data_IF_169748485377
#
_entry.id   IF_169748485377
#
_cell.length_a   1.000
_cell.length_b   1.000
_cell.length_c   1.000
_cell.angle_alpha   90.00
_cell.angle_beta   90.00
_cell.angle_gamma   90.00
#
_symmetry.space_group_name_H-M   'P 1'
#
loop_
_entity.id
_entity.type
_entity.pdbx_description
1 polymer ?
#
# COMPACT_ATOMS: atom_id res chain seq x y z
N UNK A 1 -16.14 -21.95 -28.68
CA UNK A 1 -15.73 -21.97 -27.03
C UNK A 1 -14.02 -21.70 -26.68
N UNK A 2 -13.29 -21.97 -28.16
CA UNK A 2 -11.79 -21.62 -27.87
C UNK A 2 -11.51 -19.96 -27.60
N UNK A 3 -12.54 -19.18 -27.65
CA UNK A 3 -11.91 -18.00 -27.42
C UNK A 3 -12.29 -17.29 -26.09
N UNK A 4 -13.27 -17.94 -25.18
CA UNK A 4 -14.09 -17.68 -24.06
C UNK A 4 -12.77 -18.49 -22.99
N UNK A 5 -12.33 -19.74 -23.49
CA UNK A 5 -11.47 -20.19 -23.02
C UNK A 5 -9.95 -19.77 -22.42
N UNK A 6 -9.92 -19.06 -23.75
CA UNK A 6 -8.36 -18.03 -24.27
C UNK A 6 -8.40 -16.65 -23.23
N UNK A 7 -9.76 -15.99 -22.72
CA UNK A 7 -9.42 -15.24 -21.98
C UNK A 7 -9.92 -15.48 -20.71
N UNK A 8 -10.52 -16.30 -20.14
CA UNK A 8 -10.50 -17.10 -18.91
C UNK A 8 -9.31 -17.47 -18.48
N UNK A 9 -8.54 -17.94 -19.47
CA UNK A 9 -6.85 -18.10 -18.99
C UNK A 9 -6.20 -17.11 -18.60
N UNK A 10 -6.30 -15.97 -19.76
CA UNK A 10 -6.10 -14.76 -19.57
C UNK A 10 -5.94 -14.04 -18.17
N UNK A 11 -7.30 -13.74 -17.90
CA UNK A 11 -7.92 -13.36 -17.14
C UNK A 11 -7.07 -13.68 -15.28
N UNK A 12 -7.19 -15.07 -15.46
CA UNK A 12 -7.12 -15.83 -14.00
C UNK A 12 -5.46 -16.80 -14.12
N UNK A 13 -5.12 -16.57 -14.82
CA UNK A 13 -3.93 -17.59 -15.07
C UNK A 13 -2.58 -16.79 -15.16
N UNK A 14 -2.92 -15.70 -16.04
CA UNK A 14 -1.52 -14.57 -16.25
C UNK A 14 -1.25 -13.12 -15.16
N UNK A 15 0.17 -12.92 -14.98
CA UNK A 15 -0.27 -12.22 -13.80
C UNK A 15 -0.52 -10.39 -14.69
N UNK A 16 -1.00 -10.45 -15.68
CA UNK A 16 -1.55 -9.14 -16.57
C UNK A 16 -3.05 -8.80 -16.45
N UNK A 17 -3.59 -10.39 -17.09
CA UNK A 17 -4.66 -11.07 -16.35
C UNK A 17 -5.39 -10.41 -14.88
N UNK A 18 -4.74 -11.06 -13.78
CA UNK A 18 -4.99 -10.79 -12.49
C UNK A 18 -5.13 -9.40 -11.79
N UNK A 19 -3.98 -8.94 -12.80
CA UNK A 19 -3.80 -7.09 -12.39
C UNK A 19 -5.28 -7.00 -13.14
N UNK A 20 -5.16 -6.93 -14.19
CA UNK A 20 -6.41 -6.15 -15.14
C UNK A 20 -7.79 -6.24 -14.01
N UNK A 21 -8.02 -7.76 -13.39
CA UNK A 21 -9.39 -8.04 -13.05
C UNK A 21 -9.54 -7.17 -11.26
N UNK A 22 -8.23 -6.59 -10.61
CA UNK A 22 -8.26 -6.24 -10.02
C UNK A 22 -8.19 -4.79 -9.78
N UNK A 23 -7.80 -3.93 -10.98
CA UNK A 23 -7.92 -2.76 -11.45
C UNK A 23 -9.75 -2.55 -11.91
N UNK A 24 -9.74 -3.13 -12.60
CA UNK A 24 -11.52 -3.42 -12.86
C UNK A 24 -12.70 -3.17 -11.71
N UNK A 25 -11.78 -4.40 -10.92
CA UNK A 25 -13.09 -4.51 -9.34
C UNK A 25 -12.68 -2.81 -8.53
N UNK A 26 -11.87 -2.37 -8.31
CA UNK A 26 -11.43 -1.18 -7.73
C UNK A 26 -11.65 0.35 -8.28
N UNK A 27 -12.31 -0.01 -9.74
CA UNK A 27 -12.61 1.03 -10.81
C UNK A 27 -13.89 1.00 -10.39
N UNK A 28 -14.76 0.00 -10.47
CA UNK A 28 -15.74 -0.17 -9.88
C UNK A 28 -16.21 0.09 -8.62
N UNK A 29 -15.54 -0.21 -7.75
CA UNK A 29 -15.91 0.67 -6.55
C UNK A 29 -15.97 1.80 -6.20
N UNK A 30 -14.89 2.22 -6.87
CA UNK A 30 -14.44 3.86 -6.56
C UNK A 30 -15.71 4.51 -7.56
N UNK A 31 -16.02 3.58 -8.61
CA UNK A 31 -17.21 5.08 -9.57
C UNK A 31 -18.70 4.48 -8.58
N UNK A 32 -18.78 3.38 -8.08
CA UNK A 32 -20.40 3.14 -7.54
C UNK A 32 -20.49 3.92 -5.96
N UNK A 33 -19.33 4.07 -5.67
CA UNK A 33 -19.19 4.49 -4.08
C UNK A 33 -19.19 5.71 -3.99
N UNK A 34 -17.95 6.65 -4.83
CA UNK A 34 -17.47 7.48 -5.45
C UNK A 34 -19.38 8.69 -5.51
N UNK A 35 -20.26 8.07 -6.13
CA UNK A 35 -21.51 8.54 -6.16
C UNK A 35 -21.98 8.87 -4.77
N UNK A 36 -21.60 8.00 -3.85
CA UNK A 36 -22.27 8.57 -2.48
C UNK A 36 -21.81 9.40 -1.67
N UNK A 37 -20.24 10.23 -2.06
CA UNK A 37 -19.52 11.15 -1.30
C UNK A 37 -20.63 12.25 -1.40
N UNK A 38 -20.02 13.33 -0.25
CA UNK A 38 -20.42 14.58 -0.10
C UNK A 38 -20.56 15.37 -1.41
N UNK A 39 -20.29 15.14 -1.84
CA UNK A 39 -19.90 16.40 -3.27
C UNK A 39 -21.03 15.88 -4.19
N UNK A 40 -21.00 14.90 -4.56
CA UNK A 40 -22.42 13.97 -4.73
C UNK A 40 -23.76 13.74 -4.53
N UNK A 41 -23.71 14.52 -2.85
CA UNK A 41 -24.67 14.11 -2.45
C UNK A 41 -25.42 15.93 -2.56
N UNK A 42 -24.35 17.00 -2.69
CA UNK A 42 -25.16 18.50 -2.94
C UNK A 42 -25.68 18.34 -4.27
N UNK A 43 -25.10 17.43 -5.01
CA UNK A 43 -25.78 17.34 -6.57
C UNK A 43 -26.77 16.28 -6.44
N UNK A 44 -27.14 16.24 -5.58
CA UNK A 44 -28.60 15.61 -5.59
C UNK A 44 -28.28 13.80 -5.78
N UNK A 45 -27.11 13.41 -6.66
CA UNK A 45 -26.76 12.18 -7.39
C UNK A 45 -27.08 10.84 -6.24
N UNK A 46 -26.05 11.27 -4.71
CA UNK A 46 -26.46 9.74 -3.87
C UNK A 46 -27.76 9.90 -3.71
N UNK A 47 -28.91 10.41 -3.64
CA UNK A 47 -29.86 10.19 -3.26
C UNK A 47 -30.83 9.40 -4.54
N UNK A 48 -30.41 9.30 -5.55
CA UNK A 48 -30.47 8.70 -6.88
C UNK A 48 -29.62 7.49 -7.02
N UNK A 49 -28.89 7.67 -6.35
CA UNK A 49 -28.03 5.97 -6.89
C UNK A 49 -28.71 5.09 -5.39
N UNK A 50 -28.43 5.10 -4.16
CA UNK A 50 -29.33 5.03 -2.93
C UNK A 50 -30.99 4.58 -3.68
N UNK A 51 -31.31 5.15 -4.01
CA UNK A 51 -32.95 4.66 -5.03
C UNK A 51 -32.90 3.57 -5.50
N UNK A 52 -31.89 3.92 -6.66
CA UNK A 52 -31.94 2.61 -7.37
C UNK A 52 -31.28 1.72 -6.94
N UNK A 53 -30.41 1.75 -6.27
CA UNK A 53 -30.12 0.19 -5.71
C UNK A 53 -30.31 -0.52 -4.20
N UNK A 54 -31.10 0.38 -4.04
CA UNK A 54 -31.85 0.03 -2.85
C UNK A 54 -30.80 0.01 -1.45
N UNK A 55 -30.08 0.81 -1.42
CA UNK A 55 -29.24 0.96 -0.08
C UNK A 55 -29.82 1.04 0.77
N UNK A 56 -29.01 0.80 1.96
CA UNK A 56 -29.39 0.86 2.93
C UNK A 56 -28.21 1.62 3.86
N UNK A 57 -28.78 3.00 4.23
CA UNK A 57 -27.57 4.51 5.05
C UNK A 57 -28.36 4.40 5.72
N UNK A 58 -27.96 4.02 7.12
CA UNK A 58 -28.59 4.40 8.34
C UNK A 58 -26.90 5.89 8.84
N UNK A 59 -27.13 5.96 9.26
CA UNK A 59 -26.15 7.46 9.45
C UNK A 59 -25.03 6.94 10.78
N UNK A 60 -25.84 6.21 12.24
CA UNK A 60 -25.19 5.72 13.02
C UNK A 60 -23.71 4.33 12.31
N UNK A 61 -24.23 3.75 11.58
CA UNK A 61 -23.42 3.17 10.59
C UNK A 61 -22.04 3.49 9.61
N UNK A 62 -22.05 4.76 9.44
CA UNK A 62 -21.36 5.51 8.58
C UNK A 62 -19.83 4.79 8.27
N UNK A 63 -19.08 5.09 9.84
CA UNK A 63 -17.98 4.63 10.10
C UNK A 63 -17.68 3.57 9.84
N UNK A 64 -18.22 2.40 10.00
CA UNK A 64 -18.22 1.03 9.69
C UNK A 64 -17.94 0.83 8.20
N UNK A 65 -19.27 1.24 7.71
CA UNK A 65 -19.23 1.56 6.28
C UNK A 65 -17.77 2.10 5.17
N UNK A 66 -17.46 3.13 5.99
CA UNK A 66 -16.16 3.85 5.28
C UNK A 66 -14.90 2.97 5.54
N UNK A 67 -14.66 1.99 6.57
CA UNK A 67 -13.39 1.37 7.02
C UNK A 67 -13.70 0.09 5.81
N UNK A 68 -14.85 -0.43 6.03
CA UNK A 68 -14.69 -1.78 5.17
C UNK A 68 -14.70 -0.99 3.65
N UNK A 69 -15.30 -0.41 3.35
CA UNK A 69 -14.85 0.30 1.86
C UNK A 69 -13.35 0.07 1.53
N UNK A 70 -12.81 1.28 3.10
CA UNK A 70 -11.28 0.95 2.46
C UNK A 70 -10.49 0.08 2.18
N UNK A 71 -10.93 -1.38 3.12
CA UNK A 71 -10.32 -2.64 3.08
C UNK A 71 -10.42 -2.82 2.08
N UNK A 72 -11.78 -2.94 1.73
CA UNK A 72 -11.85 -3.42 0.21
C UNK A 72 -11.26 -3.64 -0.79
N UNK A 73 -11.03 -1.88 -0.80
CA UNK A 73 -10.40 -1.35 -2.15
C UNK A 73 -8.84 -1.45 -1.90
N UNK A 74 -8.33 -1.40 -0.64
CA UNK A 74 -6.77 -1.96 -0.59
C UNK A 74 -6.92 -3.08 -0.47
N UNK A 75 -7.50 -4.41 -0.21
CA UNK A 75 -7.17 -5.79 -0.45
C UNK A 75 -6.65 -5.79 -2.05
N UNK A 76 -7.54 -4.98 -2.55
CA UNK A 76 -7.33 -5.34 -4.32
C UNK A 76 -5.85 -4.84 -4.40
N UNK A 77 -5.75 -3.77 -4.03
CA UNK A 77 -4.42 -2.97 -4.10
C UNK A 77 -3.30 -3.95 -3.57
N UNK A 78 -3.31 -4.67 -2.56
CA UNK A 78 -2.05 -5.58 -1.87
C UNK A 78 -2.20 -6.64 -2.94
N UNK A 79 -3.35 -7.16 -3.29
CA UNK A 79 -3.36 -8.14 -4.52
C UNK A 79 -2.48 -7.75 -5.39
N UNK A 80 -2.74 -6.89 -6.47
CA UNK A 80 -1.63 -6.38 -7.14
C UNK A 80 0.02 -6.01 -6.86
N UNK A 81 0.17 -5.68 -5.69
CA UNK A 81 1.33 -5.84 -5.77
C UNK A 81 2.21 -6.88 -5.55
N UNK A 82 1.19 -8.17 -4.77
CA UNK A 82 1.55 -9.59 -5.16
C UNK A 82 1.72 -10.45 -6.04
N UNK A 83 0.67 -9.77 -7.25
CA UNK A 83 0.60 -10.19 -8.58
C UNK A 83 2.19 -9.85 -8.86
N UNK A 84 2.23 -8.36 -8.97
CA UNK A 84 4.08 -7.84 -9.42
C UNK A 84 4.96 -8.62 -9.16
N UNK A 85 5.23 -9.01 -7.49
CA UNK A 85 5.87 -10.18 -7.02
C UNK A 85 6.49 -11.27 -7.57
N UNK A 86 5.17 -12.20 -7.42
CA UNK A 86 4.86 -13.40 -8.13
C UNK A 86 5.05 -13.13 -9.63
N UNK A 87 5.06 -12.05 -9.86
CA UNK A 87 5.36 -12.07 -11.60
C UNK A 87 7.30 -11.95 -11.88
N UNK A 88 7.78 -10.92 -11.19
CA UNK A 88 8.89 -10.09 -11.22
C UNK A 88 9.96 -11.48 -10.34
N UNK A 89 9.92 -12.29 -9.15
CA UNK A 89 10.39 -12.59 -8.42
C UNK A 89 10.62 -13.88 -8.75
N UNK A 90 11.47 -14.24 -8.96
CA UNK A 90 11.72 -16.40 -8.93
C UNK A 90 11.48 -17.08 -7.37
N UNK A 91 10.39 -17.90 -7.32
CA UNK A 91 9.75 -18.30 -6.76
C UNK A 91 9.20 -20.15 -6.99
N UNK A 92 9.08 -21.01 -5.70
CA UNK A 92 8.62 -22.72 -6.09
C UNK A 92 7.35 -22.17 -6.56
N UNK A 93 6.63 -22.93 -7.63
CA UNK A 93 5.94 -22.78 -8.49
C UNK A 93 5.02 -23.05 -7.47
N UNK A 94 4.82 -24.09 -6.44
CA UNK A 94 3.76 -24.39 -5.94
C UNK A 94 3.57 -23.25 -4.82
N UNK A 95 4.64 -22.30 -4.43
CA UNK A 95 4.49 -20.76 -3.51
C UNK A 95 3.16 -20.18 -4.34
N UNK A 96 3.92 -20.02 -5.53
CA UNK A 96 3.66 -18.61 -7.31
C UNK A 96 1.94 -18.92 -7.09
N UNK A 97 1.59 -20.25 -7.11
CA UNK A 97 0.43 -20.81 -7.13
C UNK A 97 -0.63 -20.76 -6.17
N UNK A 98 -0.16 -21.13 -5.26
CA UNK A 98 -1.31 -21.21 -3.80
C UNK A 98 -1.17 -19.38 -3.23
N UNK A 99 -0.53 -18.81 -3.19
CA UNK A 99 -0.63 -17.14 -2.84
C UNK A 99 -0.74 -16.61 -3.79
N UNK A 100 -1.36 -16.56 -5.28
CA UNK A 100 -2.22 -16.13 -6.31
C UNK A 100 -3.34 -16.32 -5.91
N UNK A 101 -3.87 -17.83 -5.55
CA UNK A 101 -5.18 -18.70 -5.36
C UNK A 101 -5.86 -17.82 -4.41
N UNK A 102 -5.46 -17.65 -3.25
CA UNK A 102 -5.67 -17.20 -1.82
C UNK A 102 -5.84 -15.62 -1.93
N UNK A 103 -4.85 -15.01 -2.36
CA UNK A 103 -5.07 -13.78 -2.70
C UNK A 103 -6.27 -13.13 -3.41
N UNK A 104 -6.59 -13.66 -4.69
CA UNK A 104 -7.43 -13.58 -5.78
C UNK A 104 -9.00 -14.07 -4.97
N UNK A 105 -8.83 -15.12 -4.80
CA UNK A 105 -10.35 -15.08 -3.34
C UNK A 105 -10.50 -14.70 -2.14
N UNK A 106 -9.44 -14.32 -1.78
CA UNK A 106 -9.61 -13.43 -0.67
C UNK A 106 -9.84 -12.18 -1.05
N UNK A 107 -9.25 -11.34 -1.90
CA UNK A 107 -9.59 -10.05 -2.19
C UNK A 107 -11.18 -9.69 -2.24
N UNK A 108 -11.25 -10.72 -3.67
CA UNK A 108 -13.10 -10.88 -4.28
C UNK A 108 -13.72 -10.64 -3.12
N UNK A 109 -14.02 -11.88 -2.38
CA UNK A 109 -14.33 -12.13 -0.83
C UNK A 109 -14.78 -10.25 0.04
N UNK A 110 -13.61 -10.33 0.60
CA UNK A 110 -13.23 -8.81 1.04
C UNK A 110 -14.39 -8.13 0.41
N UNK A 111 -13.78 -7.72 -1.45
CA UNK A 111 -14.75 -6.68 -1.85
C UNK A 111 -16.19 -6.89 -2.17
N UNK A 112 -16.71 -8.27 -2.60
CA UNK A 112 -18.32 -8.31 -2.90
C UNK A 112 -19.28 -8.40 -1.89
N UNK A 113 -18.44 -9.30 -0.57
CA UNK A 113 -19.04 -9.43 0.40
C UNK A 113 -18.69 -8.43 1.75
N UNK A 114 -18.12 -7.47 1.35
CA UNK A 114 -17.85 -6.55 2.25
C UNK A 114 -19.02 -5.21 2.12
N UNK A 115 -18.89 -5.71 0.95
CA UNK A 115 -19.73 -3.80 0.09
C UNK A 115 -20.83 -4.57 0.54
N UNK A 116 -21.55 -6.09 -0.27
CA UNK A 116 -22.89 -6.42 0.40
C UNK A 116 -23.66 -6.48 1.66
N UNK A 117 -22.50 -6.46 3.05
CA UNK A 117 -22.37 -6.43 3.87
C UNK A 117 -22.79 -4.87 4.28
N UNK A 118 -21.95 -4.10 3.98
CA UNK A 118 -21.98 -2.75 4.07
C UNK A 118 -23.07 -1.52 3.69
N UNK A 119 -23.59 -2.12 2.93
CA UNK A 119 -24.35 -0.98 1.83
C UNK A 119 -25.98 -1.99 1.55
N UNK A 120 -26.24 -2.93 2.04
CA UNK A 120 -27.60 -3.80 1.78
C UNK A 120 -28.01 -4.50 2.96
N UNK A 121 -28.01 -3.63 4.41
CA UNK A 121 -28.86 -4.55 5.45
C UNK A 121 -28.19 -5.33 5.86
N UNK A 122 -26.83 -5.33 6.07
CA UNK A 122 -25.97 -6.34 7.46
C UNK A 122 -26.43 -7.46 7.44
N UNK A 123 -26.27 -7.98 5.94
CA UNK A 123 -26.48 -10.08 6.02
C UNK A 123 -25.25 -10.44 7.03
N UNK A 124 -25.31 -10.68 8.16
CA UNK A 124 -24.12 -11.32 9.06
C UNK A 124 -23.64 -12.81 7.99
N UNK A 125 -24.00 -13.21 7.55
CA UNK A 125 -23.45 -14.56 6.63
C UNK A 125 -22.51 -13.66 5.28
N UNK A 126 -22.59 -12.55 4.61
CA UNK A 126 -22.01 -11.44 3.78
C UNK A 126 -20.75 -11.29 4.63
N UNK A 127 -20.58 -10.59 6.16
CA UNK A 127 -19.73 -10.34 6.71
C UNK A 127 -19.02 -11.14 7.43
N UNK A 128 -19.60 -12.28 7.98
CA UNK A 128 -18.84 -13.21 7.72
C UNK A 128 -17.39 -13.93 6.57
N UNK A 129 -18.13 -13.93 5.20
CA UNK A 129 -17.44 -14.25 4.25
C UNK A 129 -16.47 -13.28 3.82
N UNK A 130 -16.71 -11.89 4.19
CA UNK A 130 -15.99 -10.35 4.11
C UNK A 130 -14.67 -10.86 4.82
N UNK A 131 -14.65 -11.43 6.65
CA UNK A 131 -13.86 -11.71 7.66
C UNK A 131 -13.14 -13.33 6.89
N UNK A 132 -13.78 -14.36 6.07
CA UNK A 132 -12.90 -15.39 5.40
C UNK A 132 -12.10 -14.51 4.67
N UNK A 133 -12.67 -13.86 3.73
CA UNK A 133 -11.67 -13.04 2.71
C UNK A 133 -10.31 -12.38 3.61
N UNK A 134 -10.59 -11.47 3.96
CA UNK A 134 -9.34 -11.13 5.07
C UNK A 134 -8.23 -11.98 5.33
N UNK A 135 -8.71 -13.41 5.63
CA UNK A 135 -8.09 -13.93 6.31
C UNK A 135 -7.31 -15.43 5.29
N UNK A 136 -8.12 -15.29 3.96
CA UNK A 136 -7.41 -15.98 3.22
C UNK A 136 -5.90 -15.16 2.79
N UNK A 137 -6.33 -13.64 2.55
CA UNK A 137 -5.30 -12.50 2.49
C UNK A 137 -4.39 -12.46 3.20
N UNK A 138 -4.28 -12.98 4.34
CA UNK A 138 -3.71 -13.04 5.53
C UNK A 138 -2.76 -14.27 5.23
N UNK A 139 -3.02 -15.57 5.20
CA UNK A 139 -2.63 -16.82 5.13
C UNK A 139 -1.55 -16.34 3.53
N UNK A 140 -2.04 -15.83 2.33
CA UNK A 140 -1.30 -15.56 1.39
C UNK A 140 -0.12 -14.84 1.50
N UNK A 141 -0.13 -13.64 2.46
CA UNK A 141 0.76 -12.86 2.58
C UNK A 141 2.12 -13.99 3.74
N UNK A 142 1.27 -15.10 4.41
CA UNK A 142 2.52 -15.69 5.52
C UNK A 142 2.85 -16.60 4.31
N UNK A 143 1.96 -16.97 3.26
CA UNK A 143 3.01 -18.12 2.42
C UNK A 143 4.09 -17.21 1.32
N UNK A 144 3.54 -15.84 0.92
CA UNK A 144 4.38 -14.87 0.57
C UNK A 144 5.97 -14.76 1.02
N UNK A 145 6.22 -14.83 2.82
CA UNK A 145 6.65 -14.57 2.98
C UNK A 145 7.87 -15.69 3.00
N UNK A 146 7.34 -16.93 3.42
CA UNK A 146 7.87 -17.82 2.86
C UNK A 146 8.59 -18.28 1.69
N UNK A 147 8.01 -17.76 0.52
CA UNK A 147 8.45 -17.47 -0.52
C UNK A 147 9.60 -17.12 -0.86
N UNK A 148 9.62 -15.75 -0.48
CA UNK A 148 10.41 -14.90 -0.39
C UNK A 148 12.05 -15.37 0.59
N UNK A 149 11.97 -16.18 1.16
CA UNK A 149 13.18 -16.36 2.21
C UNK A 149 14.32 -16.29 1.22
N UNK A 150 15.35 -15.02 1.87
CA UNK A 150 16.13 -14.76 1.40
C UNK A 150 17.72 -15.55 1.35
N UNK A 151 17.48 -16.37 2.65
CA UNK A 151 18.33 -17.34 2.68
C UNK A 151 18.16 -18.39 1.83
N UNK A 152 17.98 -18.93 1.27
CA UNK A 152 17.88 -19.86 0.00
C UNK A 152 19.01 -20.19 -1.25
N UNK A 153 19.74 -20.73 -1.05
CA UNK A 153 20.77 -20.76 -2.24
C UNK A 153 20.39 -20.34 -3.91
N UNK A 154 19.55 -21.77 -3.74
CA UNK A 154 18.48 -21.67 -5.12
C UNK A 154 18.30 -20.31 -5.55
N UNK A 155 17.89 -18.99 -4.57
CA UNK A 155 17.76 -18.03 -4.87
C UNK A 155 18.47 -16.91 -4.94
N UNK A 156 20.23 -17.48 -4.65
CA UNK A 156 20.97 -16.09 -4.83
C UNK A 156 21.25 -15.11 -5.97
N UNK A 157 21.92 -13.96 -5.84
CA UNK A 157 21.94 -13.23 -6.93
C UNK A 157 23.17 -13.23 -7.34
N UNK A 158 23.32 -14.06 -8.94
CA UNK A 158 24.92 -14.33 -9.69
C UNK A 158 25.32 -12.93 -9.95
N UNK A 159 24.59 -12.19 -10.65
CA UNK A 159 24.95 -10.75 -11.31
C UNK A 159 25.21 -9.69 -9.63
N UNK A 160 26.71 -9.48 -10.07
CA UNK A 160 27.48 -8.03 -8.92
C UNK A 160 27.43 -6.72 -9.11
N UNK A 161 26.35 -6.38 -9.89
CA UNK A 161 25.94 -5.43 -10.60
C UNK A 161 24.53 -5.38 -9.22
N UNK A 162 23.73 -6.44 -8.95
CA UNK A 162 23.03 -5.80 -7.78
C UNK A 162 23.42 -6.17 -6.32
N UNK A 163 22.64 -5.45 -5.42
CA UNK A 163 23.08 -5.54 -4.14
C UNK A 163 23.00 -6.72 -3.16
N UNK A 164 23.94 -7.35 -3.11
CA UNK A 164 24.34 -8.51 -2.72
C UNK A 164 25.37 -8.56 -1.56
N UNK A 165 25.11 -9.62 -0.57
CA UNK A 165 26.23 -10.22 0.77
C UNK A 165 27.44 -10.69 -0.25
N UNK A 166 28.33 -11.03 0.33
CA UNK A 166 29.69 -11.85 0.25
C UNK A 166 29.22 -13.52 -0.34
N UNK A 167 27.93 -13.92 0.40
CA UNK A 167 27.96 -15.20 -0.32
C UNK A 167 26.81 -15.33 -1.18
N UNK A 168 26.38 -13.94 -1.79
CA UNK A 168 25.54 -13.96 -2.56
C UNK A 168 23.75 -13.74 -2.19
N UNK A 169 23.53 -13.87 -1.06
CA UNK A 169 22.13 -13.67 -0.90
C UNK A 169 21.78 -12.14 -0.81
N UNK A 170 20.79 -12.04 -1.99
CA UNK A 170 20.27 -10.78 -2.99
C UNK A 170 19.20 -10.20 -1.53
N UNK A 171 19.66 -8.80 -1.53
CA UNK A 171 19.38 -7.12 -0.68
C UNK A 171 18.58 -7.31 -1.06
N UNK A 172 17.77 -6.97 -2.46
CA UNK A 172 16.41 -6.58 -2.88
C UNK A 172 15.60 -7.50 -2.56
N UNK A 173 16.10 -9.01 -2.63
CA UNK A 173 14.82 -10.01 -1.73
C UNK A 173 14.66 -10.07 -0.63
N UNK A 174 15.99 -9.68 -0.16
CA UNK A 174 16.06 -9.32 1.78
C UNK A 174 14.72 -8.22 2.38
N UNK A 175 14.51 -7.32 0.73
CA UNK A 175 13.92 -5.89 1.46
C UNK A 175 12.23 -6.64 0.98
N UNK A 176 12.09 -7.46 0.20
CA UNK A 176 10.92 -7.90 0.05
C UNK A 176 10.65 -8.86 1.05
N UNK A 177 11.27 -9.58 1.86
CA UNK A 177 11.02 -10.42 2.82
C UNK A 177 10.98 -9.34 4.04
N UNK A 178 11.59 -8.50 4.36
CA UNK A 178 11.48 -7.83 5.03
C UNK A 178 10.05 -6.81 5.45
N UNK A 179 9.30 -6.38 4.34
CA UNK A 179 8.81 -5.66 4.02
C UNK A 179 7.18 -6.54 3.75
N UNK A 180 7.42 -7.98 3.48
CA UNK A 180 6.35 -8.90 3.46
C UNK A 180 6.23 -9.48 4.89
N UNK A 181 7.18 -9.89 5.84
CA UNK A 181 7.07 -10.32 6.62
C UNK A 181 6.25 -9.22 7.97
N UNK A 182 6.59 -7.92 7.77
CA UNK A 182 6.17 -6.95 8.50
C UNK A 182 4.93 -6.46 8.49
N UNK A 183 4.91 -6.93 7.00
CA UNK A 183 2.95 -6.63 6.74
C UNK A 183 1.96 -7.34 7.50
N UNK A 184 2.29 -8.85 7.52
CA UNK A 184 1.65 -9.97 7.85
C UNK A 184 1.90 -9.39 9.40
N UNK A 185 2.33 -9.14 10.29
CA UNK A 185 2.94 -8.74 11.94
C UNK A 185 1.93 -7.33 12.03
N UNK A 186 2.13 -6.48 10.81
CA UNK A 186 1.53 -4.90 10.93
C UNK A 186 -0.27 -5.53 11.03
N UNK A 187 -0.41 -6.40 10.52
CA UNK A 187 -1.93 -7.24 10.20
C UNK A 187 -2.53 -7.14 11.21
N UNK A 188 -1.98 -7.75 12.02
CA UNK A 188 -2.46 -8.53 13.10
C UNK A 188 -3.06 -6.85 14.43
N UNK A 189 -2.36 -5.79 14.12
CA UNK A 189 -2.55 -4.51 14.82
C UNK A 189 -4.20 -4.03 14.51
N UNK A 190 -4.40 -4.48 13.34
CA UNK A 190 -5.78 -4.31 12.98
C UNK A 190 -6.53 -5.30 13.21
N UNK A 191 -6.05 -6.60 13.46
CA UNK A 191 -7.24 -7.69 13.41
C UNK A 191 -7.30 -7.57 15.35
N UNK A 192 -6.39 -7.74 15.35
CA UNK A 192 -6.61 -7.84 17.03
C UNK A 192 -7.40 -6.52 17.83
N UNK A 193 -7.66 -5.49 17.52
CA UNK A 193 -8.94 -4.63 17.61
C UNK A 193 -10.08 -4.85 16.82
N UNK A 194 -10.44 -5.34 15.81
CA UNK A 194 -11.48 -6.33 15.16
C UNK A 194 -12.00 -7.14 16.01
N UNK A 195 -11.24 -7.99 16.47
CA UNK A 195 -11.43 -9.44 17.05
C UNK A 195 -12.72 -9.27 18.67
N UNK A 196 -12.16 -7.75 18.68
CA UNK A 196 -13.06 -7.00 20.00
C UNK A 196 -14.31 -6.39 19.41
N UNK A 197 -14.74 -6.22 18.56
CA UNK A 197 -15.88 -5.53 17.61
C UNK A 197 -17.32 -5.87 18.32
N UNK A 198 -18.24 -5.36 19.52
CA UNK A 198 -19.29 -5.26 20.18
C UNK A 198 -18.72 -6.04 21.54
N UNK A 199 -17.84 -5.91 21.87
CA UNK A 199 -17.31 -6.85 22.95
C UNK A 199 -15.98 -5.73 23.59
N UNK A 200 -16.31 -4.94 23.86
CA UNK A 200 -15.41 -3.82 24.45
C UNK A 200 -15.01 -2.56 23.66
N UNK A 201 -14.80 -2.77 22.39
CA UNK A 201 -14.64 -2.36 21.21
C UNK A 201 -15.58 -1.90 20.23
N UNK A 202 -15.71 -0.56 20.03
CA UNK A 202 -16.19 0.48 19.07
C UNK A 202 -15.47 0.39 17.86
N UNK A 203 -16.60 0.85 16.91
CA UNK A 203 -16.30 1.68 15.38
C UNK A 203 -15.71 3.05 15.91
N UNK A 204 -14.41 3.67 15.42
CA UNK A 204 -14.46 4.97 15.04
C UNK A 204 -13.65 5.34 13.99
N UNK A 205 -13.19 6.75 13.75
CA UNK A 205 -12.52 7.35 12.94
C UNK A 205 -11.11 8.08 13.46
N UNK A 206 -10.01 7.53 13.55
CA UNK A 206 -9.16 7.85 13.72
C UNK A 206 -8.71 9.13 13.82
N UNK A 207 -9.24 10.01 13.01
CA UNK A 207 -8.97 11.40 13.28
C UNK A 207 -10.08 12.08 14.21
N UNK A 208 -11.13 11.32 14.53
CA UNK A 208 -12.11 11.99 15.18
C UNK A 208 -11.25 12.11 17.02
N UNK A 209 -10.33 11.06 17.04
CA UNK A 209 -9.77 10.79 18.11
C UNK A 209 -8.48 11.54 18.68
N UNK A 210 -7.74 12.48 17.78
CA UNK A 210 -6.53 13.12 17.37
C UNK A 210 -6.33 13.66 18.83
N UNK A 211 -7.24 14.32 19.59
CA UNK A 211 -6.81 15.08 20.85
C UNK A 211 -7.40 14.45 21.52
N UNK A 212 -8.19 13.11 21.57
CA UNK A 212 -8.36 12.19 22.91
C UNK A 212 -7.01 12.57 24.28
N UNK A 213 -7.05 13.15 25.10
CA UNK A 213 -6.07 13.06 26.49
C UNK A 213 -5.14 11.70 26.71
N UNK A 214 -6.24 10.83 27.03
CA UNK A 214 -5.82 9.23 26.74
C UNK A 214 -6.50 8.21 25.91
N UNK A 215 -5.95 7.30 25.20
CA UNK A 215 -6.40 6.66 24.18
C UNK A 215 -5.98 5.18 25.13
N UNK A 216 -6.98 4.22 24.88
CA UNK A 216 -6.94 2.65 24.96
C UNK A 216 -5.80 2.03 23.89
N UNK A 217 -5.57 1.05 24.51
CA UNK A 217 -4.29 0.47 23.97
C UNK A 217 -4.85 -0.28 22.34
N UNK A 218 -5.99 -0.30 22.25
CA UNK A 218 -7.02 -0.62 21.15
C UNK A 218 -7.32 0.52 19.76
N UNK A 219 -7.39 1.98 20.23
CA UNK A 219 -7.15 3.09 19.55
C UNK A 219 -6.31 3.01 18.88
N UNK A 220 -4.72 3.16 20.27
CA UNK A 220 -3.77 3.12 19.45
C UNK A 220 -3.08 1.88 18.26
N UNK A 221 -3.14 0.80 18.85
CA UNK A 221 -3.47 0.09 17.70
C UNK A 221 -3.55 0.06 16.22
N UNK A 222 -5.27 0.67 16.38
CA UNK A 222 -5.66 1.16 15.42
C UNK A 222 -4.72 2.25 14.39
N UNK A 223 -4.53 3.67 14.79
CA UNK A 223 -3.80 4.06 14.55
C UNK A 223 -2.18 4.07 14.42
N UNK A 224 -1.61 3.06 15.06
CA UNK A 224 -0.95 2.39 14.23
C UNK A 224 -0.74 2.05 12.82
N UNK A 225 -2.31 0.56 13.12
CA UNK A 225 -1.95 -0.28 11.54
C UNK A 225 -2.78 0.93 10.36
N UNK A 226 -3.03 1.80 10.61
CA UNK A 226 -3.65 2.65 9.53
C UNK A 226 -2.24 3.61 8.72
N UNK A 227 -1.25 3.80 9.90
CA UNK A 227 0.07 4.55 9.28
C UNK A 227 0.75 3.67 8.73
N UNK A 228 0.76 2.37 9.27
CA UNK A 228 2.06 1.46 8.99
C UNK A 228 1.51 0.56 7.92
N UNK A 229 0.30 0.24 7.32
CA UNK A 229 -0.13 -0.40 6.38
C UNK A 229 0.24 0.28 5.02
N UNK A 230 -0.15 1.13 4.88
CA UNK A 230 0.18 2.14 3.23
C UNK A 230 1.69 2.68 3.50
N UNK A 231 2.34 2.78 4.33
CA UNK A 231 3.80 3.27 4.27
C UNK A 231 4.18 1.29 3.85
N UNK A 232 3.79 0.39 3.94
CA UNK A 232 4.49 -0.98 3.98
C UNK A 232 4.14 -0.57 2.26
N UNK A 233 2.80 -0.58 1.72
CA UNK A 233 2.39 -0.77 0.12
C UNK A 233 3.29 0.48 -0.12
N UNK A 234 3.34 1.53 -0.32
CA UNK A 234 4.30 2.64 -0.70
C UNK A 234 5.93 2.07 -0.56
N UNK A 235 6.31 0.91 0.04
CA UNK A 235 7.87 0.40 0.26
C UNK A 235 7.53 -0.56 -1.05
N UNK A 236 6.76 -1.59 -0.74
CA UNK A 236 6.43 -2.54 -1.89
C UNK A 236 6.60 -2.42 -3.47
N UNK A 237 5.91 -1.16 -3.40
CA UNK A 237 5.75 -0.60 -4.33
C UNK A 237 6.74 0.00 -5.03
N UNK A 238 7.52 0.59 -4.12
CA UNK A 238 9.29 1.31 -4.86
C UNK A 238 9.70 0.29 -4.99
N UNK A 239 9.92 -1.27 -4.08
CA UNK A 239 10.80 -2.04 -4.50
C UNK A 239 10.46 -3.19 -5.99
N UNK A 240 8.64 -2.81 -6.29
CA UNK A 240 8.74 -3.52 -7.46
C UNK A 240 9.09 -2.66 -8.31
N UNK A 241 8.92 -1.36 -8.61
CA UNK A 241 9.20 -0.29 -9.19
C UNK A 241 10.95 -0.54 -10.10
N UNK A 242 11.33 -0.54 -8.78
CA UNK A 242 13.00 -0.82 -8.74
C UNK A 242 13.20 -2.21 -9.43
N UNK A 243 12.52 -3.00 -9.02
CA UNK A 243 12.59 -4.18 -9.59
C UNK A 243 12.51 -4.47 -11.42
N UNK A 244 11.29 -3.55 -11.47
CA UNK A 244 10.73 -3.48 -13.10
C UNK A 244 11.35 -2.87 -13.84
N UNK A 245 11.54 -1.81 -13.44
CA UNK A 245 13.18 -1.06 -14.01
C UNK A 245 14.63 -1.07 -13.64
N UNK A 246 14.91 -2.26 -13.94
CA UNK A 246 16.09 -3.01 -13.44
C UNK A 246 16.92 -2.22 -13.27
N UNK A 247 16.84 -1.91 -11.49
CA UNK A 247 17.32 -0.91 -10.89
C UNK A 247 18.58 -1.64 -10.48
N UNK A 248 20.01 -1.09 -10.72
CA UNK A 248 21.31 -2.10 -10.56
C UNK A 248 22.42 -0.68 -10.52
N UNK A 249 23.48 -1.33 -9.83
CA UNK A 249 24.62 -0.58 -9.70
C UNK A 249 24.73 -0.02 -8.09
N UNK A 250 25.81 0.88 -8.06
CA UNK A 250 26.32 1.37 -6.47
C UNK A 250 25.01 2.06 -5.65
N UNK A 251 23.83 2.86 -7.12
CA UNK A 251 23.03 3.64 -5.97
C UNK A 251 22.17 2.75 -5.25
N UNK A 252 21.73 0.82 -6.44
CA UNK A 252 21.26 0.02 -5.43
C UNK A 252 21.45 -0.60 -4.37
N UNK A 253 22.93 -0.88 -4.54
CA UNK A 253 23.45 -1.43 -3.40
C UNK A 253 23.47 -0.53 -1.76
N UNK A 254 23.46 0.89 -2.12
CA UNK A 254 23.25 1.46 -1.28
C UNK A 254 21.71 1.66 -0.82
N UNK A 255 21.00 1.87 -1.75
CA UNK A 255 19.56 1.65 -1.44
C UNK A 255 18.74 0.61 -1.08
N UNK A 256 19.20 -0.41 -1.22
CA UNK A 256 18.71 -2.52 -0.86
C UNK A 256 18.95 -2.33 1.02
N UNK A 257 20.10 -1.89 1.81
CA UNK A 257 20.65 -1.98 2.99
C UNK A 257 19.32 -1.02 3.58
N UNK A 258 19.16 0.15 3.07
CA UNK A 258 18.68 1.27 3.56
C UNK A 258 17.35 0.98 3.71
N UNK A 259 16.29 0.12 2.87
CA UNK A 259 15.30 0.12 2.40
C UNK A 259 14.98 -1.16 3.48
N UNK A 260 15.69 -2.40 3.68
CA UNK A 260 15.57 -2.97 4.78
C UNK A 260 15.41 -2.49 6.11
N UNK A 261 16.59 -1.42 6.61
CA UNK A 261 16.37 -0.86 7.93
C UNK A 261 15.19 0.12 8.02
N UNK A 262 15.53 0.87 6.90
CA UNK A 262 13.55 1.73 7.59
C UNK A 262 13.08 1.15 7.18
N UNK A 263 12.71 -0.09 6.49
CA UNK A 263 11.55 -1.04 7.09
C UNK A 263 11.31 -1.61 8.25
N UNK A 264 12.64 -1.99 8.92
CA UNK A 264 12.54 -2.62 10.11
C UNK A 264 12.54 -1.60 11.29
N UNK A 265 13.09 -0.16 11.05
CA UNK A 265 13.02 0.21 12.24
C UNK A 265 11.76 1.14 12.29
N UNK A 266 11.43 1.29 10.75
CA UNK A 266 9.53 1.88 10.72
C UNK A 266 8.33 1.20 11.22
N UNK A 267 8.42 0.02 10.90
CA UNK A 267 7.54 -1.00 11.83
C UNK A 267 7.52 -1.19 13.37
N UNK A 268 9.32 -1.19 13.77
CA UNK A 268 9.50 -0.77 15.44
C UNK A 268 8.51 0.35 16.12
N UNK A 269 8.76 1.11 15.29
CA UNK A 269 7.94 2.40 15.96
C UNK A 269 6.75 2.23 16.35
N UNK A 270 6.02 1.74 14.81
CA UNK A 270 4.85 1.24 14.74
C UNK A 270 4.37 0.74 16.02
N UNK A 271 4.98 -0.55 16.06
CA UNK A 271 4.37 -1.67 17.12
C UNK A 271 4.56 -1.09 18.72
N UNK A 272 6.00 0.12 18.60
CA UNK A 272 6.17 0.75 20.11
C UNK A 272 4.70 1.29 20.25
N UNK A 273 4.04 2.00 19.46
CA UNK A 273 2.84 3.11 20.14
C UNK A 273 2.15 2.29 21.17
N UNK A 274 1.55 0.72 20.77
CA UNK A 274 0.98 -0.10 22.34
C UNK A 274 1.80 -0.54 23.17
N UNK A 275 2.99 0.13 23.52
CA UNK A 275 3.48 -0.59 24.86
C UNK A 275 4.38 0.52 25.46
N UNK A 276 4.93 0.28 26.16
CA UNK A 276 5.45 1.75 27.29
C UNK A 276 6.78 3.11 26.27
N UNK A 277 6.81 2.13 24.78
CA UNK A 277 7.49 3.00 23.96
C UNK A 277 6.68 4.05 23.19
N UNK A 278 5.68 4.43 23.52
CA UNK A 278 4.34 5.29 22.89
C UNK A 278 4.96 6.40 22.67
N UNK A 279 5.52 7.04 23.73
CA UNK A 279 6.09 8.52 24.30
C UNK A 279 7.62 8.64 22.71
N UNK A 280 8.46 7.94 22.65
CA UNK A 280 9.14 7.98 21.47
C UNK A 280 9.16 7.03 20.59
N UNK A 281 7.99 6.72 20.15
CA UNK A 281 7.16 5.87 19.02
C UNK A 281 7.31 6.52 17.91
N UNK A 282 6.86 7.83 18.12
CA UNK A 282 6.91 8.76 16.93
C UNK A 282 8.46 9.43 16.26
N UNK A 283 9.76 8.97 16.82
CA UNK A 283 10.90 9.77 16.68
C UNK A 283 11.12 8.57 16.12
N UNK A 284 11.48 6.83 16.51
CA UNK A 284 11.33 5.59 16.35
C UNK A 284 10.96 5.29 14.64
N UNK A 285 9.76 6.01 14.79
CA UNK A 285 8.88 6.28 13.10
C UNK A 285 9.81 7.21 12.18
N UNK A 286 10.02 7.77 12.70
CA UNK A 286 10.91 9.04 11.59
C UNK A 286 12.09 8.97 11.11
N UNK A 287 13.09 8.29 12.49
CA UNK A 287 14.26 7.30 11.72
C UNK A 287 13.91 6.20 10.92
N UNK A 288 13.10 5.52 11.15
CA UNK A 288 12.84 4.64 10.23
C UNK A 288 12.33 4.98 8.63
N UNK A 289 11.66 6.11 8.49
CA UNK A 289 11.37 6.75 7.23
C UNK A 289 12.24 7.33 6.53
N UNK A 290 13.39 7.33 7.36
CA UNK A 290 14.16 8.66 6.58
C UNK A 290 15.19 7.61 5.29
N UNK A 291 15.89 6.38 6.04
CA UNK A 291 16.42 5.40 5.16
C UNK A 291 15.80 4.83 4.12
N UNK A 292 13.91 4.71 3.83
CA UNK A 292 13.26 4.30 3.23
C UNK A 292 13.03 5.38 2.07
N UNK A 293 13.09 6.48 2.38
CA UNK A 293 12.88 7.47 1.51
C UNK A 293 14.00 8.00 0.88
N UNK A 294 15.18 8.07 1.51
CA UNK A 294 16.28 8.40 0.57
C UNK A 294 16.49 7.11 -0.20
N UNK A 295 16.58 5.72 -0.21
CA UNK A 295 16.33 4.19 -0.58
C UNK A 295 15.65 5.09 -2.14
N UNK A 296 14.16 5.22 -2.25
CA UNK A 296 13.24 5.75 -2.98
C UNK A 296 13.89 6.82 -3.75
N UNK A 297 14.66 7.63 -3.04
CA UNK A 297 15.46 9.14 -3.78
C UNK A 297 16.10 8.55 -4.57
N UNK A 298 17.11 7.62 -4.36
CA UNK A 298 18.07 6.94 -4.75
C UNK A 298 17.95 6.03 -6.55
N UNK A 299 16.45 5.27 -6.35
CA UNK A 299 15.95 4.54 -7.45
C UNK A 299 15.55 5.96 -8.57
N UNK A 300 15.00 6.92 -8.09
CA UNK A 300 14.80 7.82 -8.60
C UNK A 300 15.62 8.59 -9.34
N UNK A 301 16.78 8.67 -9.07
CA UNK A 301 17.93 9.31 -9.34
C UNK A 301 18.54 8.61 -10.43
N UNK A 302 18.80 7.26 -10.28
CA UNK A 302 18.92 6.34 -11.18
C UNK A 302 18.23 6.18 -12.29
N UNK A 303 16.52 6.08 -12.19
CA UNK A 303 15.94 5.64 -13.04
C UNK A 303 15.82 7.26 -13.67
N UNK A 304 15.80 8.18 -13.67
CA UNK A 304 15.76 9.30 -14.30
C UNK A 304 17.03 9.43 -15.01
N UNK A 305 18.09 9.47 -14.60
CA UNK A 305 19.97 9.31 -15.19
C UNK A 305 19.49 8.40 -16.22
N UNK A 306 19.14 7.02 -16.10
CA UNK A 306 18.89 5.74 -16.77
C UNK A 306 18.14 6.64 -18.05
N UNK A 307 16.83 7.07 -18.10
CA UNK A 307 15.79 7.59 -19.47
C UNK A 307 16.75 8.39 -20.04
N UNK A 308 17.31 9.42 -19.27
CA UNK A 308 17.93 10.72 -20.00
C UNK A 308 19.22 9.72 -20.73
N UNK A 309 20.43 9.13 -20.32
CA UNK A 309 21.40 8.72 -21.22
C UNK A 309 20.98 7.45 -22.29
N UNK A 310 19.70 6.40 -22.16
CA UNK A 310 19.30 5.91 -22.96
C UNK A 310 18.81 6.59 -24.44
N UNK A 311 18.09 7.69 -23.76
CA UNK A 311 16.87 8.77 -24.78
C UNK A 311 18.13 9.57 -25.46
N UNK A 312 18.97 9.55 -24.87
CA UNK A 312 19.96 10.84 -25.79
C UNK A 312 21.18 9.77 -26.47
N UNK A 313 21.05 8.51 -26.72
CA UNK A 313 22.55 7.84 -26.70
C UNK A 313 23.29 7.69 -27.96
N UNK A 314 22.11 8.19 -29.26
CA UNK A 314 22.70 9.00 -30.48
C UNK A 314 23.02 10.35 -30.48
N UNK A 315 23.12 11.29 -29.13
CA UNK A 315 23.66 12.87 -29.39
C UNK A 315 25.05 12.63 -28.60
N UNK A 316 26.16 12.98 -29.08
CA UNK A 316 27.25 13.59 -28.72
C UNK A 316 27.47 14.51 -27.80
N UNK A 317 27.53 14.76 -26.49
CA UNK A 317 27.16 15.73 -25.47
C UNK A 317 25.77 16.63 -25.25
N UNK A 318 24.63 15.70 -25.13
CA UNK A 318 23.36 15.97 -25.35
C UNK A 318 23.03 18.03 -24.51
N UNK A 319 22.32 18.45 -25.07
CA UNK A 319 21.86 19.79 -24.39
C UNK A 319 21.06 19.39 -23.18
N UNK A 320 20.56 20.36 -22.23
CA UNK A 320 19.98 20.04 -21.09
C UNK A 320 18.34 20.02 -21.61
N UNK A 321 17.92 20.64 -22.78
CA UNK A 321 16.48 20.43 -23.27
C UNK A 321 16.45 19.02 -23.89
N UNK A 322 16.97 18.68 -24.58
CA UNK A 322 17.68 17.38 -24.91
C UNK A 322 17.37 15.99 -24.63
N UNK A 323 18.29 16.29 -23.04
CA UNK A 323 17.60 15.05 -22.00
C UNK A 323 16.66 15.09 -20.82
N UNK A 324 15.88 15.92 -21.11
CA UNK A 324 14.43 16.68 -20.56
C UNK A 324 13.66 15.75 -21.52
N UNK A 325 13.59 16.50 -22.90
CA UNK A 325 12.87 15.59 -23.72
C UNK A 325 13.31 14.00 -23.65
N UNK A 326 14.44 13.57 -23.74
CA UNK A 326 15.00 12.32 -23.46
C UNK A 326 13.84 11.60 -22.13
N UNK A 327 13.86 12.29 -21.13
CA UNK A 327 13.71 11.70 -19.85
C UNK A 327 12.04 11.64 -20.00
N UNK A 328 11.33 12.59 -20.67
CA UNK A 328 9.87 12.59 -20.94
C UNK A 328 8.80 11.75 -21.92
N UNK A 329 10.11 11.02 -22.61
CA UNK A 329 9.61 10.53 -23.89
C UNK A 329 8.78 9.53 -23.78
N UNK A 330 9.31 8.44 -22.50
CA UNK A 330 8.35 7.30 -21.92
C UNK A 330 7.53 7.35 -20.81
N UNK A 331 6.59 8.05 -20.58
CA UNK A 331 5.66 8.76 -19.82
C UNK A 331 5.48 7.42 -18.66
N UNK A 332 5.21 5.84 -19.47
CA UNK A 332 5.00 4.88 -18.48
C UNK A 332 6.50 4.31 -17.51
N UNK A 333 7.51 4.92 -18.06
CA UNK A 333 8.60 5.00 -16.82
C UNK A 333 9.24 5.97 -15.71
N UNK A 334 9.05 6.82 -16.54
CA UNK A 334 8.72 8.22 -16.12
C UNK A 334 7.83 8.60 -14.80
N UNK A 335 6.53 8.77 -15.79
CA UNK A 335 5.37 8.90 -14.83
C UNK A 335 5.19 8.34 -12.93
N UNK A 336 5.60 6.84 -13.32
CA UNK A 336 5.56 6.20 -11.48
C UNK A 336 6.85 7.13 -10.73
N UNK A 337 7.72 7.32 -11.20
CA UNK A 337 9.12 7.98 -10.36
C UNK A 337 8.70 9.26 -10.51
N UNK A 338 8.03 9.84 -10.90
CA UNK A 338 7.34 11.18 -11.00
C UNK A 338 6.40 11.56 -9.84
N UNK A 339 5.75 10.54 -9.80
CA UNK A 339 4.86 10.47 -8.83
C UNK A 339 5.17 10.38 -7.33
N UNK A 340 6.55 9.31 -7.16
CA UNK A 340 7.01 8.78 -6.45
C UNK A 340 8.06 10.04 -5.52
N UNK A 341 8.33 11.57 -6.51
CA UNK A 341 9.07 12.30 -6.10
C UNK A 341 7.94 13.44 -5.52
N UNK A 342 6.73 13.41 -6.37
CA UNK A 342 5.45 14.35 -5.96
C UNK A 342 4.88 13.91 -4.72
N UNK A 343 4.74 12.53 -4.84
CA UNK A 343 4.70 12.30 -3.35
C UNK A 343 5.15 12.44 -1.99
N UNK A 344 6.75 12.44 -2.09
CA UNK A 344 7.99 12.53 -0.76
C UNK A 344 7.75 13.96 -0.92
N UNK A 345 7.29 14.97 -1.59
CA UNK A 345 7.17 16.60 -1.68
C UNK A 345 5.96 16.71 -1.19
N UNK A 346 4.63 16.23 -1.66
CA UNK A 346 3.75 17.23 -0.83
C UNK A 346 3.10 15.82 -0.15
N UNK A 347 3.00 14.74 0.34
CA UNK A 347 2.59 14.20 1.45
C UNK A 347 3.51 13.89 2.52
N UNK A 348 4.88 12.90 2.07
CA UNK A 348 5.62 12.61 2.90
C UNK A 348 6.38 13.72 3.44
N UNK A 349 7.17 14.79 2.71
CA UNK A 349 7.99 15.58 3.90
C UNK A 349 6.87 16.70 4.52
N UNK A 350 5.78 17.06 4.03
CA UNK A 350 4.80 17.61 4.89
C UNK A 350 4.08 17.34 6.03
N UNK A 351 4.03 15.77 5.85
CA UNK A 351 3.91 14.69 7.41
C UNK A 351 4.60 15.12 8.10
N UNK A 352 5.80 14.69 7.87
CA UNK A 352 7.47 14.32 8.69
C UNK A 352 7.44 16.06 9.16
N UNK A 353 7.24 17.01 8.73
CA UNK A 353 7.50 18.40 8.96
C UNK A 353 5.78 19.14 10.02
N UNK A 354 4.74 18.30 9.95
CA UNK A 354 3.64 18.38 11.02
C UNK A 354 3.79 17.89 12.37
N UNK A 355 4.36 16.59 12.02
CA UNK A 355 4.33 15.41 13.11
C UNK A 355 5.63 16.23 14.13
N UNK A 356 6.70 16.65 13.45
CA UNK A 356 8.11 17.47 14.03
C UNK A 356 7.22 18.92 14.30
N UNK A 357 6.51 19.50 14.66
CA UNK A 357 5.40 20.91 14.76
C UNK A 357 4.23 20.11 15.61
N UNK A 358 3.79 19.36 15.47
CA UNK A 358 3.00 18.92 16.17
C UNK A 358 2.13 20.03 16.98
N UNK A 359 2.58 19.91 18.44
CA UNK A 359 2.44 20.12 19.37
C UNK A 359 2.70 21.67 19.00
N UNK A 360 3.30 22.18 18.71
CA UNK A 360 3.93 23.81 18.35
C UNK A 360 2.54 24.64 17.76
N UNK A 361 2.70 24.04 16.72
CA UNK A 361 1.62 24.65 15.30
C UNK A 361 0.48 23.95 15.32
N UNK A 362 0.10 22.77 15.07
CA UNK A 362 -1.12 21.97 14.55
C UNK A 362 -2.08 21.93 15.80
N UNK A 363 -1.55 21.44 16.78
CA UNK A 363 -2.17 21.30 17.60
C UNK A 363 -3.19 22.72 18.41
N UNK A 364 -2.52 23.91 18.20
CA UNK A 364 -2.64 24.90 18.74
C UNK A 364 -3.67 25.49 17.89
N UNK A 365 -3.78 24.81 16.83
CA UNK A 365 -5.20 25.63 15.90
C UNK A 365 -6.29 24.92 15.86
N UNK A 366 -7.74 25.03 15.29
CA UNK A 366 -9.38 24.63 15.42
C UNK A 366 -8.71 23.21 15.08
N UNK A 367 -9.56 22.44 15.96
CA UNK A 367 -9.49 20.89 15.76
C UNK A 367 -10.18 20.83 14.23
N UNK A 368 -10.98 21.18 13.47
CA UNK A 368 -11.70 20.97 12.69
C UNK A 368 -10.23 21.37 11.04
N UNK A 369 -9.30 22.35 11.17
CA UNK A 369 -8.28 22.15 10.69
C UNK A 369 -7.35 21.40 10.55
N UNK A 370 -6.72 21.01 12.17
CA UNK A 370 -6.10 19.70 11.91
C UNK A 370 -6.60 18.33 11.64
N UNK A 371 -8.00 18.04 11.80
CA UNK A 371 -8.53 17.07 10.83
C UNK A 371 -8.21 16.88 9.66
N UNK A 372 -9.02 17.65 9.07
CA UNK A 372 -8.95 18.15 7.99
C UNK A 372 -7.59 18.05 7.00
N UNK A 373 -6.32 17.95 7.46
CA UNK A 373 -4.82 18.19 7.33
C UNK A 373 -4.16 17.08 7.61
N UNK A 374 -4.77 16.25 8.26
CA UNK A 374 -4.64 14.39 9.00
C UNK A 374 -4.95 13.34 7.60
N UNK A 375 -6.27 14.23 7.99
CA UNK A 375 -7.55 13.06 6.83
C UNK A 375 -6.83 13.25 5.33
N UNK A 376 -6.34 14.13 4.60
CA UNK A 376 -6.26 15.10 3.58
C UNK A 376 -4.79 14.07 3.28
N UNK A 377 -4.18 14.35 4.27
CA UNK A 377 -2.77 13.46 3.94
C UNK A 377 -2.68 12.33 3.83
N UNK A 378 -3.93 11.33 4.09
CA UNK A 378 -3.47 9.95 3.87
C UNK A 378 -4.56 9.88 2.73
N UNK A 379 -5.44 10.37 2.25
CA UNK A 379 -6.21 10.32 1.15
C UNK A 379 -5.61 10.91 0.06
N UNK A 380 -4.58 12.20 0.20
CA UNK A 380 -3.99 11.71 -1.04
C UNK A 380 -2.75 11.31 -0.97
N UNK A 381 -2.09 10.72 -0.28
CA UNK A 381 -0.82 9.14 -0.01
C UNK A 381 -1.47 8.17 -0.54
N UNK A 382 -2.84 7.94 -0.10
CA UNK A 382 -3.30 6.71 -0.90
C UNK A 382 -3.71 6.56 -2.43
N UNK A 383 -4.28 7.85 -2.55
CA UNK A 383 -4.23 7.94 -4.16
C UNK A 383 -3.14 8.11 -4.88
N UNK A 384 -2.55 8.85 -4.61
CA UNK A 384 -1.47 8.26 -5.33
C UNK A 384 -0.55 7.25 -5.40
N UNK A 385 -0.45 6.63 -4.12
CA UNK A 385 0.36 4.93 -4.06
C UNK A 385 -0.85 4.52 -5.46
N UNK A 386 -1.96 4.74 -5.41
CA UNK A 386 -2.83 3.87 -6.16
C UNK A 386 -2.95 4.39 -7.72
N UNK A 387 -2.47 5.56 -7.98
CA UNK A 387 -1.94 5.55 -9.63
C UNK A 387 -0.70 4.95 -9.83
N UNK A 388 -0.12 5.18 -9.14
CA UNK A 388 1.37 4.86 -9.32
C UNK A 388 1.47 3.45 -10.07
N UNK A 389 0.14 2.72 -9.52
CA UNK A 389 0.46 1.07 -9.65
C UNK A 389 -0.32 1.01 -10.71
#
# INVERSE_FOLDING_TARGET
>A
MQFIKNRFNYLFKSTKGLILVAIAMIGLETALFGMLSGPMAEFGVRDVVVRIFKMDLVQAEREGRIIILYHSIAMAVVAIETYMITGLLKMKEFYKMAVRALITVGYLFAMIFGMGFAYWGHNWAFHGLYIFGLSLIFFAGVLLTIALWPWNKETYQPDKAYSRTKKGVDMERAAFFAAALTTVISALFGAIPGSYFGNGFEVFLAENIIRYPEKTVMEYSVIGHLHIMLALIAIMITLIIGRWLNFKGILHKIAMPLMILGTIVLNLGVWGVVTPLQPIAHMIIYVGATPSMFAALLLLIWSWGKLSREGTAGIQKPAFGQKISALLRDPLKFGPTWQMLFMNFTTSGIGIFMAIRLDEIFRVWPAREERIELTGHWHVLSAIIATII
#
